data_IF_516486316064
#
_entry.id   IF_516486316064
#
_cell.length_a   1.000
_cell.length_b   1.000
_cell.length_c   1.000
_cell.angle_alpha   90.00
_cell.angle_beta   90.00
_cell.angle_gamma   90.00
#
_symmetry.space_group_name_H-M   'P 1'
#
loop_
_entity.id
_entity.type
_entity.pdbx_description
1 polymer ?
#
# COMPACT_ATOMS: atom_id res chain seq x y z
N UNK A 1 2.43 -19.33 70.68
CA UNK A 1 1.88 -19.47 69.39
C UNK A 1 1.85 -18.64 68.42
N UNK A 2 2.72 -18.07 67.94
CA UNK A 2 2.67 -17.16 67.03
C UNK A 2 2.33 -17.14 65.35
N UNK A 3 1.63 -16.88 65.10
CA UNK A 3 0.81 -16.51 63.86
C UNK A 3 1.83 -16.60 62.45
N UNK A 4 2.00 -17.08 61.65
CA UNK A 4 2.62 -17.19 60.38
C UNK A 4 1.96 -17.32 59.52
N UNK A 5 0.29 -16.93 59.34
CA UNK A 5 -0.29 -17.04 58.30
C UNK A 5 -0.58 -15.94 57.58
N UNK A 6 -0.07 -14.89 58.02
CA UNK A 6 0.05 -13.56 57.40
C UNK A 6 0.53 -13.47 56.06
N UNK A 7 1.81 -14.38 55.88
CA UNK A 7 2.41 -14.06 54.44
C UNK A 7 2.36 -14.61 53.19
N UNK A 8 1.81 -15.86 53.67
CA UNK A 8 0.81 -16.35 52.56
C UNK A 8 0.06 -16.15 51.51
N UNK A 9 -0.80 -15.48 52.78
CA UNK A 9 -2.06 -14.90 52.39
C UNK A 9 -1.72 -13.47 51.77
N UNK A 10 -0.99 -12.55 51.90
CA UNK A 10 -0.29 -11.44 51.37
C UNK A 10 0.22 -11.74 49.34
N UNK A 11 0.98 -13.24 49.71
CA UNK A 11 1.61 -13.80 48.44
C UNK A 11 0.79 -14.10 47.55
N UNK A 12 -0.17 -14.84 47.84
CA UNK A 12 -1.54 -14.96 47.16
C UNK A 12 -2.20 -13.88 46.20
N UNK A 13 -2.44 -12.93 46.99
CA UNK A 13 -3.17 -11.78 46.70
C UNK A 13 -2.15 -10.76 45.78
N UNK A 14 -0.90 -10.53 45.81
CA UNK A 14 -0.13 -10.01 45.31
C UNK A 14 -0.06 -11.11 43.63
N UNK A 15 0.22 -12.71 43.65
CA UNK A 15 -0.06 -13.08 42.85
C UNK A 15 -1.25 -12.91 42.12
N UNK A 16 -2.28 -13.06 42.44
CA UNK A 16 -3.77 -13.07 41.77
C UNK A 16 -3.32 -10.98 40.99
N UNK A 17 -3.19 -10.34 41.55
CA UNK A 17 -3.41 -9.01 41.09
C UNK A 17 -2.33 -8.66 40.13
N UNK A 18 -1.32 -9.52 39.94
CA UNK A 18 0.14 -9.72 39.04
C UNK A 18 -1.06 -10.13 37.84
N UNK A 19 -1.57 -11.48 38.07
CA UNK A 19 -2.33 -12.37 36.99
C UNK A 19 -2.94 -11.36 36.24
N UNK A 20 -3.58 -10.92 37.08
CA UNK A 20 -4.81 -9.97 36.75
C UNK A 20 -4.40 -8.92 36.08
N UNK A 21 -3.48 -8.17 36.19
CA UNK A 21 -2.67 -7.28 35.71
C UNK A 21 -1.80 -7.68 34.25
N UNK A 22 -1.27 -8.98 34.27
CA UNK A 22 -1.29 -9.03 33.09
C UNK A 22 -1.90 -9.28 31.67
N UNK A 23 -3.13 -9.94 32.43
CA UNK A 23 -3.99 -10.37 31.61
C UNK A 23 -4.89 -8.51 31.10
N UNK A 24 -4.78 -7.93 31.39
CA UNK A 24 -5.08 -6.28 31.25
C UNK A 24 -4.02 -5.76 30.04
N UNK A 25 -3.05 -6.09 29.86
CA UNK A 25 -1.84 -5.87 29.45
C UNK A 25 -2.10 -6.88 28.23
N UNK A 26 -3.09 -7.89 27.89
CA UNK A 26 -3.10 -8.71 26.63
C UNK A 26 -4.50 -8.34 25.52
N UNK A 27 -4.87 -7.01 26.07
CA UNK A 27 -5.78 -6.38 24.99
C UNK A 27 -5.21 -6.75 23.63
N UNK A 28 -5.61 -7.26 22.56
CA UNK A 28 -5.17 -7.08 21.44
C UNK A 28 -5.59 -5.86 20.49
N UNK A 29 -3.94 -5.22 20.40
CA UNK A 29 -4.04 -3.97 19.66
C UNK A 29 -4.54 -4.24 18.25
N UNK A 30 -5.65 -4.04 17.76
CA UNK A 30 -6.21 -4.49 16.45
C UNK A 30 -5.69 -2.86 15.77
N UNK A 31 -4.17 -2.50 15.76
CA UNK A 31 -3.59 -2.19 14.98
C UNK A 31 -3.41 -2.71 13.71
N UNK A 32 -4.76 -3.58 12.88
CA UNK A 32 -4.75 -3.69 11.54
C UNK A 32 -4.94 -2.04 10.66
N UNK A 33 -3.72 -1.10 10.52
CA UNK A 33 -4.15 0.10 9.54
C UNK A 33 -4.21 -0.42 7.98
N UNK A 34 -5.64 -1.25 8.09
CA UNK A 34 -5.85 -1.30 6.79
C UNK A 34 -5.93 0.07 5.23
N UNK A 35 -4.98 0.15 5.35
CA UNK A 35 -4.60 1.15 4.52
C UNK A 35 -5.20 1.00 3.07
N UNK A 36 -5.22 0.12 2.56
CA UNK A 36 -6.35 -0.29 1.32
C UNK A 36 -7.59 -0.02 1.59
N UNK A 37 -8.13 -0.01 2.40
CA UNK A 37 -9.93 0.02 3.20
C UNK A 37 -10.13 1.35 2.63
N UNK A 38 -9.43 2.31 2.85
CA UNK A 38 -9.18 3.95 2.71
C UNK A 38 -9.40 3.86 0.83
N UNK A 39 -9.17 3.17 0.39
CA UNK A 39 -9.66 3.81 -1.24
C UNK A 39 -10.41 2.36 -1.94
N UNK A 40 -10.94 3.23 -2.71
CA UNK A 40 -11.84 1.75 -3.85
C UNK A 40 -11.25 1.29 -5.18
N UNK A 41 -10.77 0.30 -4.40
CA UNK A 41 -9.67 -0.53 -5.24
C UNK A 41 -10.39 -1.34 -7.16
N UNK A 42 -11.57 -1.24 -6.70
CA UNK A 42 -13.06 -1.14 -7.55
C UNK A 42 -12.99 -0.49 -8.87
N UNK A 43 -12.51 0.41 -8.23
CA UNK A 43 -13.44 1.67 -8.72
C UNK A 43 -12.14 2.14 -10.37
N UNK A 44 -13.10 2.61 -11.40
CA UNK A 44 -11.76 3.63 -12.33
C UNK A 44 -11.16 4.58 -12.17
N UNK A 45 -9.64 4.03 -11.89
CA UNK A 45 -8.85 5.35 -11.77
C UNK A 45 -8.64 6.73 -11.97
N UNK A 46 -9.06 7.33 -11.31
CA UNK A 46 -8.24 9.09 -10.97
C UNK A 46 -7.31 9.29 -11.79
N UNK A 47 -7.55 10.70 -12.62
CA UNK A 47 -5.99 11.00 -13.39
C UNK A 47 -6.71 12.86 -12.51
N UNK A 48 -5.88 13.37 -12.23
CA UNK A 48 -5.40 14.66 -12.20
C UNK A 48 -4.00 15.28 -12.65
N UNK A 49 -4.04 16.57 -13.08
CA UNK A 49 -2.96 17.47 -13.84
C UNK A 49 -3.14 19.23 -12.46
N UNK A 50 -2.03 19.29 -12.30
CA UNK A 50 -1.91 20.12 -11.17
C UNK A 50 -0.73 21.14 -10.75
N UNK A 51 -0.46 21.99 -10.28
CA UNK A 51 0.65 22.26 -9.81
C UNK A 51 1.03 22.07 -7.81
N UNK A 52 2.31 21.07 -7.78
CA UNK A 52 2.69 20.49 -6.41
C UNK A 52 2.44 22.06 -5.34
N UNK A 53 1.90 21.74 -4.59
CA UNK A 53 1.95 23.25 -3.54
C UNK A 53 2.81 21.91 -2.43
N UNK A 54 2.67 20.82 -2.24
CA UNK A 54 4.27 20.49 -1.37
C UNK A 54 4.41 18.61 -1.43
N UNK A 55 5.04 18.45 -1.14
CA UNK A 55 5.56 16.97 -1.08
C UNK A 55 6.32 16.12 0.32
N UNK A 56 5.75 15.35 0.90
CA UNK A 56 5.82 14.91 1.89
C UNK A 56 6.48 13.53 1.80
N UNK A 57 7.90 13.52 2.16
CA UNK A 57 8.80 12.43 1.76
C UNK A 57 9.25 11.56 3.09
N UNK A 58 7.62 11.57 3.73
CA UNK A 58 7.92 11.00 5.21
C UNK A 58 7.30 9.73 5.96
N UNK A 59 7.63 9.44 6.60
CA UNK A 59 6.69 7.53 7.11
C UNK A 59 5.92 8.14 7.51
N UNK A 60 4.52 6.94 7.90
CA UNK A 60 4.65 6.10 7.25
C UNK A 60 3.81 6.13 6.02
N UNK A 61 3.49 6.97 5.37
CA UNK A 61 2.98 7.48 3.87
C UNK A 61 3.38 8.70 3.29
N UNK A 62 3.79 8.76 2.16
CA UNK A 62 4.38 10.01 1.52
C UNK A 62 3.22 10.37 0.87
N UNK A 63 3.13 12.22 0.72
CA UNK A 63 1.86 12.78 0.45
C UNK A 63 2.30 13.63 -0.55
N UNK A 64 1.70 13.72 -1.64
CA UNK A 64 1.70 14.90 -2.59
C UNK A 64 0.95 15.74 -2.40
N UNK A 65 0.68 17.26 -1.88
CA UNK A 65 -0.47 18.03 -2.26
C UNK A 65 -0.54 18.77 -3.56
N UNK A 66 -1.46 18.39 -4.36
CA UNK A 66 -2.00 18.93 -5.73
C UNK A 66 -2.93 20.25 -6.01
N UNK A 67 -2.61 21.69 -6.06
CA UNK A 67 -3.09 22.43 -6.63
C UNK A 67 -4.14 21.99 -7.70
N UNK A 68 -5.51 21.93 -8.02
CA UNK A 68 -5.91 21.54 -9.38
C UNK A 68 -7.03 22.54 -9.68
N UNK A 69 -6.90 23.12 -11.01
CA UNK A 69 -7.94 24.44 -11.45
C UNK A 69 -9.10 23.23 -11.52
N UNK A 70 -9.68 23.92 -10.67
CA UNK A 70 -11.83 23.73 -10.29
C UNK A 70 -12.39 24.42 -11.38
N UNK A 71 -13.66 24.14 -11.93
CA UNK A 71 -14.49 24.88 -12.37
C UNK A 71 -14.61 26.44 -11.50
N UNK A 72 -14.84 26.55 -10.02
CA UNK A 72 -15.15 27.93 -9.62
C UNK A 72 -13.64 28.07 -8.85
N UNK A 73 -12.83 27.14 -8.44
CA UNK A 73 -11.60 27.99 -7.65
C UNK A 73 -11.14 26.44 -7.83
N UNK A 74 -9.51 26.60 -7.45
CA UNK A 74 -8.56 25.50 -6.93
C UNK A 74 -9.00 24.43 -6.02
N UNK A 75 -8.74 23.64 -6.44
CA UNK A 75 -8.93 22.63 -5.65
C UNK A 75 -7.86 21.83 -5.20
N UNK A 76 -7.62 21.68 -3.62
CA UNK A 76 -6.26 20.96 -3.23
C UNK A 76 -6.39 19.50 -3.47
N UNK A 77 -5.61 18.45 -3.99
CA UNK A 77 -5.96 17.10 -4.14
C UNK A 77 -4.68 16.59 -2.93
N UNK A 78 -4.99 15.14 -2.28
CA UNK A 78 -4.01 14.61 -1.67
C UNK A 78 -3.96 13.46 -2.17
N UNK A 79 -2.52 13.37 -2.74
CA UNK A 79 -1.99 12.28 -3.19
C UNK A 79 -1.72 11.30 -2.46
N UNK A 80 -1.87 10.09 -2.13
CA UNK A 80 -0.85 9.43 -0.98
C UNK A 80 -0.58 8.17 -1.69
N UNK A 81 0.70 7.71 -1.24
CA UNK A 81 1.70 6.52 -1.84
C UNK A 81 2.13 6.04 -0.54
N UNK A 82 2.92 5.11 -0.87
CA UNK A 82 3.50 3.72 -0.76
C UNK A 82 4.57 4.62 0.83
N UNK A 83 5.21 3.78 1.78
CA UNK A 83 5.84 4.12 3.09
C UNK A 83 6.95 5.08 1.81
N UNK A 84 7.97 6.27 3.16
CA UNK A 84 8.93 6.21 2.40
C UNK A 84 10.16 5.43 2.41
N UNK A 85 10.05 4.53 3.26
CA UNK A 85 11.05 3.30 3.57
C UNK A 85 11.21 2.09 2.22
N UNK A 86 9.75 1.61 1.90
CA UNK A 86 9.47 1.08 0.75
C UNK A 86 10.04 2.09 -0.70
N UNK A 87 9.55 3.14 -1.26
CA UNK A 87 9.70 4.16 -2.37
C UNK A 87 11.32 4.36 -1.87
N UNK A 88 12.24 4.70 -0.79
CA UNK A 88 13.65 4.52 -1.02
C UNK A 88 14.45 3.43 -1.50
N UNK A 89 14.07 2.09 -1.26
CA UNK A 89 14.56 0.94 -2.00
C UNK A 89 14.20 0.56 -3.17
N UNK A 90 13.13 1.44 -3.90
CA UNK A 90 12.66 1.90 -4.91
C UNK A 90 13.85 2.19 -5.87
N UNK A 91 14.45 3.56 -5.25
CA UNK A 91 14.91 4.61 -6.08
C UNK A 91 14.25 5.91 -6.31
N UNK A 92 13.37 6.40 -4.73
CA UNK A 92 13.21 7.77 -4.39
C UNK A 92 14.24 7.72 -3.81
N UNK A 93 14.47 9.57 -3.90
CA UNK A 93 15.55 9.97 -2.82
C UNK A 93 14.35 11.35 -1.83
N UNK A 94 13.15 11.55 -2.39
CA UNK A 94 12.43 12.37 -2.50
C UNK A 94 12.47 14.23 -2.84
N UNK A 95 13.96 14.12 -3.84
CA UNK A 95 13.97 15.43 -4.22
C UNK A 95 13.54 15.55 -6.17
N UNK A 96 12.85 14.49 -6.03
CA UNK A 96 12.25 14.13 -7.71
C UNK A 96 11.08 15.40 -7.68
N UNK A 97 9.99 15.52 -7.05
CA UNK A 97 8.73 16.47 -6.58
C UNK A 97 9.15 17.25 -5.94
N UNK A 98 9.26 18.98 -6.32
CA UNK A 98 9.07 20.03 -6.17
C UNK A 98 8.13 21.09 -6.02
N UNK A 99 7.85 21.71 -4.95
CA UNK A 99 7.07 22.91 -5.22
C UNK A 99 6.78 23.39 -6.49
N UNK A 100 5.41 23.66 -6.72
CA UNK A 100 5.64 24.21 -8.08
C UNK A 100 6.20 24.00 -9.45
N UNK A 101 6.68 22.32 -9.23
CA UNK A 101 6.42 21.61 -10.52
C UNK A 101 4.83 21.11 -10.65
N UNK A 102 4.92 21.26 -12.39
CA UNK A 102 3.72 20.73 -12.96
C UNK A 102 3.90 19.50 -12.96
N UNK A 103 2.74 18.78 -12.19
CA UNK A 103 2.42 17.31 -12.13
C UNK A 103 0.94 16.51 -12.39
N UNK A 104 1.32 15.40 -12.92
CA UNK A 104 -0.02 14.28 -13.56
C UNK A 104 0.35 13.19 -12.43
N UNK A 105 -0.73 12.96 -12.17
CA UNK A 105 -0.90 11.78 -11.51
C UNK A 105 -2.07 11.05 -11.53
N UNK A 106 -2.08 9.85 -11.60
CA UNK A 106 -3.34 8.33 -11.38
C UNK A 106 -3.18 7.82 -10.51
N UNK A 107 -4.52 7.46 -10.01
CA UNK A 107 -4.54 6.41 -8.69
C UNK A 107 -5.81 6.26 -8.31
N UNK A 108 -6.21 5.40 -7.17
CA UNK A 108 -7.58 4.81 -7.02
C UNK A 108 -8.04 6.04 -5.98
N UNK A 109 -9.04 6.37 -5.86
CA UNK A 109 -9.81 7.31 -5.30
C UNK A 109 -10.50 7.12 -4.12
N UNK A 110 -10.44 7.83 -2.98
CA UNK A 110 -10.60 7.21 -1.92
C UNK A 110 -12.01 6.92 -1.53
N UNK A 111 -12.57 6.38 -0.69
CA UNK A 111 -14.16 5.80 -0.97
C UNK A 111 -14.65 7.06 0.06
N UNK A 112 -14.29 7.89 1.21
CA UNK A 112 -15.12 8.47 2.05
C UNK A 112 -14.45 9.79 1.78
N UNK A 113 -13.28 10.22 1.28
CA UNK A 113 -12.94 11.74 1.39
C UNK A 113 -12.55 12.01 -0.11
N UNK A 114 -13.34 13.79 -0.12
CA UNK A 114 -13.33 14.42 -1.39
C UNK A 114 -11.67 14.87 -2.16
N UNK A 115 -11.37 14.47 -3.11
CA UNK A 115 -10.02 14.92 -3.57
C UNK A 115 -8.87 14.58 -2.99
N UNK A 116 -8.85 12.90 -2.80
CA UNK A 116 -8.06 11.82 -2.48
C UNK A 116 -7.89 10.87 -2.97
N UNK A 117 -6.46 9.99 -3.39
CA UNK A 117 -5.87 8.93 -4.07
C UNK A 117 -5.06 8.44 -3.44
N UNK A 118 -4.84 6.95 -4.04
CA UNK A 118 -3.82 6.46 -3.62
C UNK A 118 -3.48 6.41 -5.07
N UNK A 119 -2.06 7.05 -5.01
CA UNK A 119 -0.64 7.05 -6.11
C UNK A 119 -0.70 5.67 -6.61
N UNK A 120 -0.86 5.52 -8.40
CA UNK A 120 -0.25 4.98 -8.77
C UNK A 120 0.44 5.29 -9.57
N UNK A 121 0.59 6.57 -10.69
CA UNK A 121 1.77 6.40 -11.71
C UNK A 121 1.79 8.33 -11.44
N UNK A 122 2.74 9.03 -11.62
CA UNK A 122 3.06 10.01 -11.84
C UNK A 122 4.29 10.73 -12.37
N UNK A 123 3.96 11.51 -12.90
CA UNK A 123 4.82 12.61 -14.50
C UNK A 123 4.77 13.93 -13.76
N UNK A 124 6.62 14.20 -13.89
CA UNK A 124 6.57 15.41 -13.50
C UNK A 124 7.41 16.18 -14.30
N UNK A 125 6.56 17.40 -14.84
CA UNK A 125 7.07 17.97 -16.48
C UNK A 125 7.00 17.29 -17.04
N UNK A 126 6.02 16.46 -17.25
CA UNK A 126 5.73 15.81 -18.56
C UNK A 126 6.32 14.44 -18.73
N UNK A 127 7.53 14.30 -17.81
CA UNK A 127 7.82 13.15 -18.02
C UNK A 127 7.72 11.88 -16.59
N UNK A 128 7.05 10.84 -16.90
CA UNK A 128 6.48 9.57 -16.20
C UNK A 128 8.04 9.46 -15.25
N UNK A 129 8.02 10.12 -14.21
CA UNK A 129 8.73 9.14 -12.91
C UNK A 129 8.56 8.14 -12.75
N UNK A 130 10.20 7.35 -13.22
CA UNK A 130 10.11 5.76 -12.96
C UNK A 130 11.61 6.00 -11.96
N UNK A 131 11.53 5.16 -11.05
CA UNK A 131 12.71 5.19 -10.10
C UNK A 131 13.58 4.02 -10.41
N UNK A 132 14.64 4.40 -10.96
CA UNK A 132 16.15 4.11 -11.25
C UNK A 132 16.31 2.90 -11.26
N UNK A 133 16.19 1.99 -10.09
CA UNK A 133 15.93 0.66 -9.81
C UNK A 133 15.14 -0.06 -10.27
N UNK A 134 13.51 0.15 -11.07
CA UNK A 134 12.70 -0.43 -12.27
C UNK A 134 13.47 0.04 -12.95
N UNK A 135 14.25 0.75 -13.76
CA UNK A 135 14.47 1.08 -15.36
C UNK A 135 15.90 0.06 -14.78
N UNK A 136 16.84 -0.30 -14.49
CA UNK A 136 17.75 -1.27 -13.80
C UNK A 136 16.96 -2.56 -14.30
N UNK A 137 16.07 -2.67 -13.23
CA UNK A 137 15.18 -4.09 -13.26
C UNK A 137 14.73 -4.58 -14.76
N UNK A 138 14.11 -3.83 -15.39
CA UNK A 138 13.64 -3.80 -16.60
C UNK A 138 14.36 -3.67 -18.07
N UNK A 139 15.95 -3.23 -18.08
CA UNK A 139 16.73 -3.35 -18.43
C UNK A 139 17.55 -4.64 -18.24
N UNK A 140 17.31 -4.84 -17.70
CA UNK A 140 17.79 -6.51 -17.08
C UNK A 140 17.09 -7.67 -17.74
N UNK A 141 16.60 -7.56 -17.47
CA UNK A 141 15.65 -8.28 -18.04
C UNK A 141 15.05 -8.16 -19.41
N UNK A 142 15.25 -6.92 -19.88
CA UNK A 142 15.23 -7.12 -21.52
C UNK A 142 16.94 -7.55 -22.37
N UNK A 143 17.66 -7.18 -21.48
CA UNK A 143 19.20 -7.76 -21.73
C UNK A 143 19.36 -9.47 -21.31
N UNK A 144 18.21 -9.99 -20.31
CA UNK A 144 18.44 -11.04 -20.51
C UNK A 144 17.37 -12.27 -20.87
N UNK A 145 17.04 -11.66 -21.78
CA UNK A 145 15.38 -12.03 -23.11
C UNK A 145 15.87 -12.66 -24.28
N UNK A 146 17.46 -12.32 -24.50
CA UNK A 146 18.45 -12.95 -25.64
C UNK A 146 18.27 -14.66 -25.57
N UNK A 147 18.76 -15.16 -24.29
CA UNK A 147 19.05 -16.69 -23.64
C UNK A 147 17.06 -17.25 -23.45
N UNK A 148 16.90 -17.96 -24.74
CA UNK A 148 15.86 -18.97 -24.79
C UNK A 148 15.16 -19.46 -23.76
N UNK A 149 14.63 -18.83 -22.80
CA UNK A 149 13.76 -20.15 -21.73
C UNK A 149 12.25 -20.03 -21.77
N UNK A 150 12.00 -20.59 -22.58
CA UNK A 150 10.31 -20.94 -22.55
C UNK A 150 9.84 -21.33 -21.53
N UNK A 151 8.95 -20.17 -21.57
CA UNK A 151 7.78 -19.96 -20.40
C UNK A 151 6.44 -20.38 -21.12
N UNK A 152 6.53 -21.50 -21.52
CA UNK A 152 4.92 -22.24 -23.09
C UNK A 152 4.84 -23.71 -21.80
N UNK A 153 5.12 -23.91 -20.34
CA UNK A 153 4.57 -25.27 -20.27
C UNK A 153 3.94 -25.28 -19.13
N UNK A 154 3.33 -24.17 -18.39
CA UNK A 154 3.04 -24.21 -17.18
C UNK A 154 1.59 -23.55 -17.23
N UNK A 155 0.50 -23.15 -18.73
CA UNK A 155 -0.43 -23.00 -18.93
C UNK A 155 -1.44 -24.36 -19.31
N UNK A 156 -0.78 -25.12 -19.71
CA UNK A 156 -1.31 -26.33 -20.44
C UNK A 156 -2.02 -27.30 -19.85
N UNK A 157 -1.79 -27.44 -18.81
CA UNK A 157 -1.98 -28.46 -17.85
C UNK A 157 -3.24 -28.34 -17.12
N UNK A 158 -3.94 -27.50 -16.91
CA UNK A 158 -5.31 -27.02 -16.23
C UNK A 158 -6.48 -26.52 -16.90
N UNK A 159 -6.98 -27.71 -18.04
CA UNK A 159 -8.01 -27.90 -18.88
C UNK A 159 -8.10 -28.58 -19.60
N UNK A 160 -7.95 -29.96 -19.37
CA UNK A 160 -9.02 -30.48 -20.57
C UNK A 160 -9.33 -32.05 -19.47
N UNK A 161 -10.66 -31.78 -18.95
CA UNK A 161 -11.29 -33.18 -18.90
C UNK A 161 -12.53 -32.82 -18.98
N UNK A 162 -12.86 -32.60 -20.55
CA UNK A 162 -14.17 -32.99 -21.09
C UNK A 162 -14.34 -34.29 -21.39
N UNK A 163 -15.45 -34.66 -20.64
CA UNK A 163 -16.41 -35.92 -20.67
C UNK A 163 -16.98 -35.82 -21.76
N UNK A 164 -17.29 -36.37 -23.14
CA UNK A 164 -17.75 -36.84 -23.88
C UNK A 164 -19.56 -37.02 -23.53
N UNK A 165 -20.54 -36.75 -23.95
CA UNK A 165 -21.62 -37.27 -23.74
C UNK A 165 -21.81 -38.53 -24.61
N UNK A 166 -22.24 -39.65 -24.37
CA UNK A 166 -22.43 -40.77 -25.68
C UNK A 166 -23.72 -40.38 -25.77
N UNK A 167 -24.08 -40.32 -27.25
CA UNK A 167 -24.69 -40.46 -28.14
C UNK A 167 -25.41 -42.25 -28.10
N UNK A 168 -26.26 -42.63 -27.41
CA UNK A 168 -27.64 -43.76 -27.86
C UNK A 168 -28.45 -43.57 -27.79
N UNK A 169 -29.18 -43.41 -28.96
CA UNK A 169 -30.75 -44.58 -29.32
C UNK A 169 -31.61 -45.20 -28.87
N UNK A 170 -32.56 -44.49 -28.85
CA UNK A 170 -33.79 -45.54 -28.82
C UNK A 170 -34.91 -44.58 -28.33
#
# INVERSE_FOLDING_TARGET
MSTSISGAVMIRKFSLLLKFFCCLLALPANAHHNFVSHYDMGAEPVSIEGTVQSFWFVNPHIRIYVDVDGNDAKETWVVEGRSRNILSREGWTGGEIKQGNTISVSGTPATTLKNHMLLSRVFVEGEEFRPQALERKLKEFQLGGDGAGTVSSHLDRAGMGGGTPDEQTR
#
